data_IF_991039954920
#
_entry.id   IF_991039954920
#
_cell.length_a   1.000
_cell.length_b   1.000
_cell.length_c   1.000
_cell.angle_alpha   90.00
_cell.angle_beta   90.00
_cell.angle_gamma   90.00
#
_symmetry.space_group_name_H-M   'P 1'
#
loop_
_entity.id
_entity.type
_entity.pdbx_description
1 polymer ?
#
# COMPACT_ATOMS: atom_id res chain seq x y z
N UNK A 1 -13.77 -8.24 2.18
CA UNK A 1 -12.76 -8.86 2.96
C UNK A 1 -12.48 -7.95 3.90
N UNK A 2 -12.65 -8.34 5.09
CA UNK A 2 -12.02 -7.64 6.39
C UNK A 2 -11.39 -6.62 6.12
N UNK A 3 -10.96 -5.38 6.42
CA UNK A 3 -9.79 -4.24 6.82
C UNK A 3 -10.06 -3.44 7.64
N UNK A 4 -9.22 -3.03 8.73
CA UNK A 4 -9.32 -1.87 9.33
C UNK A 4 -9.41 -0.24 8.99
N UNK A 5 -10.61 -0.10 8.59
CA UNK A 5 -11.16 1.38 8.22
C UNK A 5 -11.10 2.62 8.63
N UNK A 6 -9.87 3.33 8.67
CA UNK A 6 -10.08 4.93 9.35
C UNK A 6 -10.86 5.60 8.36
N UNK A 7 -12.24 5.81 9.17
CA UNK A 7 -13.54 6.54 8.06
C UNK A 7 -13.18 8.46 8.51
N UNK A 8 -12.48 8.86 9.50
CA UNK A 8 -12.24 9.77 9.67
C UNK A 8 -11.98 9.85 11.19
N UNK A 9 -10.70 10.84 11.65
CA UNK A 9 -9.92 11.07 12.69
C UNK A 9 -10.78 10.71 13.81
N UNK A 10 -9.67 10.01 14.81
CA UNK A 10 -10.05 9.36 15.94
C UNK A 10 -11.60 8.18 15.78
N UNK A 11 -11.63 7.79 14.62
CA UNK A 11 -12.75 6.94 14.46
C UNK A 11 -12.44 5.59 13.45
N UNK A 12 -11.93 4.14 13.88
CA UNK A 12 -11.24 3.25 13.10
C UNK A 12 -12.36 2.10 13.29
N UNK A 13 -12.71 1.10 12.42
CA UNK A 13 -13.44 0.01 12.47
C UNK A 13 -13.02 -0.55 11.28
N UNK A 14 -13.31 -1.79 12.10
CA UNK A 14 -12.91 -3.15 11.12
C UNK A 14 -14.41 -3.83 10.80
N UNK A 15 -14.28 -3.81 8.93
CA UNK A 15 -15.73 -3.58 8.59
C UNK A 15 -15.19 -4.87 7.23
N UNK A 16 -16.10 -4.95 6.37
CA UNK A 16 -16.61 -5.74 5.35
C UNK A 16 -16.14 -4.80 4.41
N UNK A 17 -15.26 -5.00 3.35
CA UNK A 17 -14.91 -4.27 2.10
C UNK A 17 -14.74 -5.19 0.95
N UNK A 18 -15.35 -4.85 -0.33
CA UNK A 18 -15.15 -5.00 -1.94
C UNK A 18 -13.04 -5.98 -1.57
N UNK A 19 -13.03 -6.86 -2.36
CA UNK A 19 -11.65 -7.51 -2.96
C UNK A 19 -11.24 -5.85 -3.64
N UNK A 20 -10.38 -5.38 -3.77
CA UNK A 20 -9.73 -4.57 -4.91
C UNK A 20 -9.03 -5.56 -5.83
N UNK A 21 -9.90 -4.96 -7.24
CA UNK A 21 -9.22 -5.56 -8.99
C UNK A 21 -8.27 -4.97 -9.14
N UNK A 22 -7.43 -5.66 -9.82
CA UNK A 22 -5.56 -5.26 -10.38
C UNK A 22 -6.05 -4.38 -11.09
N UNK A 23 -4.94 -3.41 -11.47
CA UNK A 23 -5.17 -2.85 -13.08
C UNK A 23 -3.79 -2.93 -13.27
N UNK A 24 -3.59 -2.56 -14.63
CA UNK A 24 -2.23 -2.89 -15.23
C UNK A 24 -1.16 -2.53 -14.38
N UNK A 25 -0.27 -3.44 -14.65
CA UNK A 25 1.38 -3.30 -13.57
C UNK A 25 1.33 -3.23 -12.08
N UNK A 26 0.48 -3.81 -11.84
CA UNK A 26 -0.40 -4.17 -10.29
C UNK A 26 -0.69 -5.17 -9.70
N UNK A 27 -0.16 -5.78 -9.07
CA UNK A 27 -0.63 -7.33 -8.22
C UNK A 27 -1.33 -7.01 -6.57
N UNK A 28 -2.38 -8.11 -6.64
CA UNK A 28 -2.79 -7.93 -5.66
C UNK A 28 -1.83 -9.07 -4.84
N UNK A 29 -1.86 -8.63 -3.75
CA UNK A 29 -1.43 -9.10 -2.40
C UNK A 29 -2.34 -9.69 -1.01
N UNK A 30 -2.18 -10.70 -1.06
CA UNK A 30 -2.91 -11.72 0.65
C UNK A 30 -2.16 -11.41 1.81
N UNK A 31 -2.20 -10.32 2.28
CA UNK A 31 -1.23 -10.05 3.34
C UNK A 31 -1.31 -11.03 4.18
N UNK A 32 0.17 -11.68 4.60
CA UNK A 32 0.64 -12.60 6.21
C UNK A 32 0.50 -12.43 7.18
N UNK A 33 1.10 -10.63 7.15
CA UNK A 33 1.73 -9.96 8.33
C UNK A 33 1.81 -8.59 7.63
N UNK A 34 1.29 -7.72 8.60
CA UNK A 34 1.15 -5.71 9.00
C UNK A 34 1.76 -5.65 10.42
N UNK A 35 2.81 -4.94 10.48
CA UNK A 35 3.31 -4.15 11.20
C UNK A 35 2.55 -2.64 11.51
N UNK A 36 2.40 -2.48 13.11
CA UNK A 36 2.00 -0.88 13.20
C UNK A 36 3.26 -0.26 13.38
N UNK A 37 3.01 0.85 12.49
CA UNK A 37 3.98 2.01 12.56
C UNK A 37 3.36 2.99 13.33
N UNK A 38 3.99 3.92 14.63
CA UNK A 38 3.83 5.02 14.71
C UNK A 38 2.97 6.17 14.12
N UNK A 39 3.42 6.41 12.40
CA UNK A 39 2.49 6.95 11.46
C UNK A 39 1.08 6.52 11.29
N UNK A 40 0.77 5.30 11.91
CA UNK A 40 -0.48 4.71 11.61
C UNK A 40 -1.30 5.47 12.95
N UNK A 41 -0.57 5.79 13.94
CA UNK A 41 -1.45 6.48 14.92
C UNK A 41 -1.79 7.83 14.94
N UNK A 42 -0.77 8.39 13.79
CA UNK A 42 -1.02 9.71 13.35
C UNK A 42 -1.96 10.04 12.11
N UNK A 43 -2.15 8.80 11.52
CA UNK A 43 -2.87 9.02 10.51
C UNK A 43 -4.37 8.80 11.23
N UNK A 44 -4.61 7.59 12.33
CA UNK A 44 -5.51 7.74 13.00
C UNK A 44 -6.35 9.02 13.64
N UNK A 45 -4.76 9.60 14.24
CA UNK A 45 -5.62 11.15 15.31
C UNK A 45 -5.61 12.61 14.09
N UNK A 46 -5.51 12.05 12.84
CA UNK A 46 -5.52 13.31 11.25
C UNK A 46 -4.61 14.44 12.11
N UNK A 47 -3.31 13.75 12.20
CA UNK A 47 -2.17 14.48 12.37
C UNK A 47 -1.01 14.15 10.98
N UNK A 48 -1.54 13.07 10.29
CA UNK A 48 -0.56 12.88 9.27
C UNK A 48 -1.27 13.32 7.79
N UNK A 49 -0.42 13.11 6.72
CA UNK A 49 -0.87 12.98 5.58
C UNK A 49 -2.25 11.66 5.20
N UNK A 50 -2.99 12.89 3.96
CA UNK A 50 -3.89 11.53 3.87
C UNK A 50 -5.49 11.84 3.36
N UNK A 51 -6.15 10.99 3.01
CA UNK A 51 -7.86 11.71 2.86
C UNK A 51 -8.08 10.41 3.49
N UNK A 52 -9.68 10.74 4.40
CA UNK A 52 -10.10 9.62 5.13
C UNK A 52 -11.88 9.66 4.12
N UNK A 53 -12.42 7.99 3.88
CA UNK A 53 -11.71 6.79 4.72
C UNK A 53 -10.58 6.19 3.86
N UNK A 54 -9.27 5.81 4.69
CA UNK A 54 -8.31 5.11 4.70
C UNK A 54 -8.28 3.51 5.22
N UNK A 55 -7.95 2.83 4.45
CA UNK A 55 -7.26 1.73 5.09
C UNK A 55 -5.36 1.81 5.65
N UNK A 56 -4.74 2.16 6.96
CA UNK A 56 -3.52 1.97 6.78
C UNK A 56 -2.61 1.07 6.55
N UNK A 57 -1.76 0.70 7.43
CA UNK A 57 -0.93 0.05 7.28
C UNK A 57 0.36 -0.20 5.98
N UNK A 58 1.37 0.47 6.38
CA UNK A 58 2.50 0.50 5.81
C UNK A 58 3.79 -0.28 5.68
N UNK A 59 3.65 -1.42 6.75
CA UNK A 59 4.77 -2.50 6.98
C UNK A 59 4.17 -3.86 6.86
N UNK A 60 4.05 -4.49 5.54
CA UNK A 60 3.42 -5.86 5.31
C UNK A 60 4.03 -6.36 4.74
N UNK A 61 4.01 -7.50 4.62
CA UNK A 61 4.76 -8.84 3.53
C UNK A 61 3.29 -9.97 3.20
N UNK A 62 3.07 -10.74 2.37
CA UNK A 62 2.40 -11.26 2.05
C UNK A 62 2.40 -12.23 0.38
N UNK A 63 1.42 -12.83 0.09
CA UNK A 63 1.83 -13.59 -1.15
C UNK A 63 0.90 -12.82 -2.32
N UNK A 64 1.17 -13.11 -3.76
CA UNK A 64 0.53 -12.67 -4.71
C UNK A 64 -0.71 -13.25 -5.10
N UNK A 65 -1.58 -13.08 -5.19
CA UNK A 65 -2.78 -13.53 -5.34
C UNK A 65 -3.69 -13.13 -7.11
N UNK A 66 -3.65 -11.86 -7.09
CA UNK A 66 -3.57 -11.81 -8.62
C UNK A 66 -2.36 -11.00 -9.29
N UNK A 67 -2.70 -10.81 -10.51
CA UNK A 67 -1.45 -10.34 -11.24
C UNK A 67 -2.09 -9.75 -12.37
N UNK A 68 -2.18 -8.13 -12.65
CA UNK A 68 -2.56 -7.48 -13.49
C UNK A 68 -1.98 -7.66 -15.01
N UNK A 69 -2.53 -7.19 -15.69
CA UNK A 69 -2.33 -6.98 -17.48
C UNK A 69 -0.86 -6.38 -16.94
N UNK A 70 0.45 -6.78 -17.81
CA UNK A 70 1.98 -6.31 -17.99
C UNK A 70 2.42 -6.60 -16.88
N UNK A 71 2.56 -7.20 -15.96
CA UNK A 71 3.05 -7.23 -14.81
C UNK A 71 4.38 -8.46 -15.44
N UNK A 72 4.96 -8.42 -15.11
CA UNK A 72 6.65 -9.23 -15.40
C UNK A 72 7.02 -9.82 -14.42
N UNK A 73 7.41 -9.00 -13.03
CA UNK A 73 8.26 -9.39 -12.00
C UNK A 73 7.76 -10.19 -11.04
N UNK A 74 6.62 -10.91 -11.35
CA UNK A 74 6.02 -11.64 -10.24
C UNK A 74 4.71 -12.28 -10.73
N UNK A 75 4.19 -13.61 -10.35
CA UNK A 75 3.32 -14.64 -10.98
C UNK A 75 2.61 -14.78 -9.40
N UNK A 76 2.00 -15.74 -9.25
CA UNK A 76 0.68 -15.99 -8.08
C UNK A 76 1.67 -17.02 -7.40
N UNK A 77 1.04 -17.01 -6.17
CA UNK A 77 2.15 -17.56 -4.87
C UNK A 77 3.59 -17.44 -4.74
N UNK A 78 4.14 -16.20 -5.60
CA UNK A 78 5.27 -15.20 -4.94
C UNK A 78 4.99 -14.66 -3.63
N UNK A 79 6.23 -14.46 -2.82
CA UNK A 79 6.11 -14.05 -1.47
C UNK A 79 6.73 -12.55 -2.06
N UNK A 80 6.27 -11.74 -1.02
CA UNK A 80 6.59 -10.53 -1.20
C UNK A 80 6.49 -9.55 0.00
N UNK A 81 7.46 -8.65 -0.04
CA UNK A 81 7.51 -7.58 1.09
C UNK A 81 7.72 -5.95 0.07
N UNK A 82 6.54 -5.53 0.68
CA UNK A 82 6.48 -4.17 -0.12
C UNK A 82 6.99 -2.79 0.35
N UNK A 83 7.64 -1.85 -0.51
CA UNK A 83 8.18 -0.55 -0.11
C UNK A 83 6.89 0.14 -0.56
N UNK A 84 6.18 1.37 0.73
CA UNK A 84 4.83 1.81 0.55
C UNK A 84 5.52 3.02 -0.25
N UNK A 85 6.38 3.36 -0.45
CA UNK A 85 7.20 4.91 -0.83
C UNK A 85 7.08 4.99 -2.44
N UNK A 86 5.90 5.35 -3.19
CA UNK A 86 6.07 5.74 -4.54
C UNK A 86 6.28 7.24 -4.70
N UNK A 87 7.49 7.34 -5.77
CA UNK A 87 7.86 8.21 -6.38
C UNK A 87 7.44 8.19 -7.70
N UNK A 88 7.15 9.65 -8.19
CA UNK A 88 6.34 9.81 -9.43
C UNK A 88 7.26 9.52 -10.94
N UNK A 89 8.59 9.22 -10.50
CA UNK A 89 9.73 9.20 -11.43
C UNK A 89 9.84 10.50 -12.64
N UNK A 90 9.35 11.88 -12.38
CA UNK A 90 9.18 13.00 -13.45
C UNK A 90 9.17 14.47 -12.74
N UNK A 91 9.54 14.23 -11.44
CA UNK A 91 10.02 15.61 -10.87
C UNK A 91 11.17 16.00 -10.39
N UNK A 92 11.47 17.52 -9.86
CA UNK A 92 13.33 17.31 -10.19
C UNK A 92 13.42 16.70 -9.13
N UNK A 93 13.25 16.65 -7.89
CA UNK A 93 13.81 15.67 -6.78
C UNK A 93 13.98 14.36 -7.19
N UNK A 94 13.29 13.72 -8.52
CA UNK A 94 13.43 12.28 -8.60
C UNK A 94 14.24 12.70 -10.18
N UNK A 95 14.49 13.05 -10.79
CA UNK A 95 15.43 13.56 -11.62
C UNK A 95 17.34 13.34 -11.06
N UNK A 96 17.25 13.98 -9.58
CA UNK A 96 18.27 14.31 -8.87
C UNK A 96 18.00 13.29 -8.12
N UNK A 97 17.76 12.03 -8.35
CA UNK A 97 18.32 10.56 -7.72
C UNK A 97 17.42 10.80 -5.87
N UNK A 98 16.80 11.99 -6.05
CA UNK A 98 15.86 11.83 -4.22
C UNK A 98 14.78 11.45 -4.15
N UNK A 99 14.16 10.08 -4.82
CA UNK A 99 12.84 9.98 -4.64
C UNK A 99 12.16 9.95 -3.07
N UNK A 100 12.65 10.09 -1.98
CA UNK A 100 12.29 10.70 -0.78
C UNK A 100 11.77 11.93 -0.96
N UNK A 101 11.93 12.60 -1.71
CA UNK A 101 11.84 14.23 -2.02
C UNK A 101 10.74 14.40 -2.88
N UNK A 102 10.33 13.31 -3.33
CA UNK A 102 9.18 13.37 -4.65
C UNK A 102 8.19 14.59 -4.20
N UNK A 103 7.86 15.40 -5.16
CA UNK A 103 6.86 16.62 -5.05
C UNK A 103 5.40 15.91 -5.43
N UNK A 104 5.05 14.40 -6.00
CA UNK A 104 4.29 13.94 -6.04
C UNK A 104 4.36 12.63 -5.53
N UNK A 105 4.72 12.37 -4.65
CA UNK A 105 4.82 10.83 -3.78
C UNK A 105 3.35 10.67 -3.22
N UNK A 106 3.21 8.80 -3.53
CA UNK A 106 1.86 8.16 -2.62
C UNK A 106 2.76 7.29 -2.04
N UNK A 107 2.13 7.01 -0.91
CA UNK A 107 2.16 6.06 -0.13
C UNK A 107 0.98 5.27 0.15
N UNK A 108 0.96 3.65 -0.16
CA UNK A 108 0.51 2.72 0.47
C UNK A 108 0.31 2.67 1.86
N UNK A 109 -1.25 2.57 2.47
CA UNK A 109 -1.31 2.46 3.63
C UNK A 109 -1.11 4.31 4.23
N UNK A 110 -0.95 5.11 3.13
CA UNK A 110 -0.88 6.42 3.94
C UNK A 110 -1.89 7.19 2.91
N UNK A 111 -1.42 7.62 1.54
CA UNK A 111 -2.31 8.02 0.72
C UNK A 111 -2.97 7.18 -0.22
N UNK A 112 -2.60 5.71 -0.08
CA UNK A 112 -3.14 4.83 -0.78
C UNK A 112 -3.76 3.39 0.18
N UNK A 113 -4.88 2.58 0.09
CA UNK A 113 -5.09 1.47 1.09
C UNK A 113 -4.09 0.88 1.01
N UNK A 114 -3.66 0.30 2.36
CA UNK A 114 -2.64 -0.66 2.94
C UNK A 114 -2.98 -1.71 3.47
N UNK A 115 -1.94 -2.05 3.85
CA UNK A 115 -2.06 -3.45 4.60
C UNK A 115 -2.75 -4.09 5.87
N UNK A 116 -3.37 -3.10 6.65
CA UNK A 116 -4.69 -3.54 7.44
C UNK A 116 -5.87 -3.98 6.89
N UNK A 117 -5.63 -5.08 5.74
CA UNK A 117 -6.76 -5.65 5.36
C UNK A 117 -6.55 -7.14 4.95
N UNK A 118 -6.97 -8.01 4.24
CA UNK A 118 -6.56 -9.58 3.88
C UNK A 118 -5.98 -9.44 2.46
N UNK A 119 -6.77 -8.67 1.63
CA UNK A 119 -5.65 -8.27 0.43
C UNK A 119 -5.56 -6.99 0.22
N UNK A 120 -4.22 -6.23 -0.51
CA UNK A 120 -4.00 -4.67 -1.03
C UNK A 120 -3.38 -5.08 -2.51
N UNK A 121 -3.52 -4.14 -3.24
CA UNK A 121 -3.05 -3.79 -4.36
C UNK A 121 -1.80 -2.77 -4.51
N UNK A 122 -1.02 -3.63 -5.30
CA UNK A 122 0.50 -2.32 -5.27
C UNK A 122 0.80 -2.40 -6.93
N UNK A 123 1.77 -0.91 -7.29
CA UNK A 123 1.87 -1.46 -8.30
C UNK A 123 3.25 -2.45 -7.98
N UNK A 124 3.42 -3.39 -9.07
CA UNK A 124 4.16 -4.37 -9.16
C UNK A 124 6.07 -3.91 -8.81
N UNK A 125 6.30 -2.33 -9.28
CA UNK A 125 7.68 -1.68 -8.76
C UNK A 125 7.38 -1.62 -7.30
N UNK A 126 6.48 -1.51 -6.95
CA UNK A 126 6.10 -1.44 -5.38
C UNK A 126 7.00 -2.78 -4.15
N UNK A 127 6.64 -3.42 -4.88
CA UNK A 127 7.12 -5.15 -4.24
C UNK A 127 8.52 -5.85 -4.66
N UNK A 128 8.92 -6.41 -3.50
CA UNK A 128 10.41 -7.04 -3.76
C UNK A 128 9.81 -8.59 -3.46
N UNK A 129 10.30 -9.52 -4.06
CA UNK A 129 10.61 -10.73 -3.79
C UNK A 129 11.33 -11.17 -2.88
N UNK A 130 10.91 -11.63 -1.61
CA UNK A 130 11.30 -12.56 -0.82
C UNK A 130 11.86 -14.03 -0.04
N UNK A 131 11.33 -14.72 -1.36
CA UNK A 131 11.14 -15.91 -1.48
C UNK A 131 10.53 -16.79 -2.35
#
# INVERSE_FOLDING_TARGET
MKALVIERPNTAIVKEVPIPEVGKGEIRIKVQASGICGTDIHIYRGEYLGSYPTIPGHEFAGIVDAVGEGVTRFALDDHVAVEPNISCNNCSACFSGRPNFCENWQGIGVTRSGGFAQYVVVPETAAFSIG
#
